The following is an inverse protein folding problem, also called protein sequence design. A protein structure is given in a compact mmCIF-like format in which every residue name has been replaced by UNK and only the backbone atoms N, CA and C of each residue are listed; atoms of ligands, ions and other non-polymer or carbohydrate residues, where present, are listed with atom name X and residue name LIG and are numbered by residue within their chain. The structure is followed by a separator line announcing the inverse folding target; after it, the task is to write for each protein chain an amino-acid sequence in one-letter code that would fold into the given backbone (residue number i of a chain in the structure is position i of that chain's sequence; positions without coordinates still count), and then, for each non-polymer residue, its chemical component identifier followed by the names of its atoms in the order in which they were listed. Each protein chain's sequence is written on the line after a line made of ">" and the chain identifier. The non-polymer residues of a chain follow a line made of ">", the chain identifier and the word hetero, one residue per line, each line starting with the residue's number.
data_IF_481494342955
#
_entry.id   IF_481494342955
#
_cell.length_a   1.000
_cell.length_b   1.000
_cell.length_c   1.000
_cell.angle_alpha   90.00
_cell.angle_beta   90.00
_cell.angle_gamma   90.00
#
_symmetry.space_group_name_H-M   'P 1'
#
loop_
_entity.id
_entity.type
_entity.pdbx_description
1 polymer ?
#
# COMPACT_ATOMS: atom_id res chain seq x y z
N UNK A 1 3.21 39.78 -36.16
CA UNK A 1 4.53 39.35 -35.51
C UNK A 1 4.50 38.55 -34.37
N UNK A 2 5.27 37.09 -33.99
CA UNK A 2 5.21 36.70 -32.69
C UNK A 2 5.22 37.39 -31.46
N UNK A 3 4.91 37.61 -30.63
CA UNK A 3 5.33 37.77 -29.24
C UNK A 3 6.27 37.14 -28.28
N UNK A 4 7.45 37.21 -28.54
CA UNK A 4 8.83 36.28 -28.28
C UNK A 4 8.75 36.74 -26.71
N UNK A 5 8.15 37.59 -26.03
CA UNK A 5 7.96 37.72 -24.49
C UNK A 5 6.94 37.08 -23.90
N UNK A 6 6.29 36.56 -24.34
CA UNK A 6 4.79 35.72 -24.21
C UNK A 6 5.78 34.42 -23.92
N UNK A 7 6.25 34.08 -25.34
CA UNK A 7 6.62 32.80 -25.08
C UNK A 7 8.36 32.59 -24.46
N UNK A 8 8.66 33.84 -23.43
CA UNK A 8 9.69 33.49 -22.82
C UNK A 8 8.90 33.25 -21.24
N UNK A 9 7.86 33.83 -20.82
CA UNK A 9 7.11 33.60 -19.86
C UNK A 9 6.36 32.44 -19.66
N UNK A 10 6.00 31.34 -21.06
CA UNK A 10 5.88 29.81 -21.18
C UNK A 10 6.73 29.03 -20.51
N UNK A 11 8.25 29.13 -20.76
CA UNK A 11 9.75 28.40 -21.13
C UNK A 11 9.43 28.61 -19.41
N UNK A 12 9.71 29.63 -18.79
CA UNK A 12 9.86 29.96 -17.10
C UNK A 12 8.68 29.00 -16.67
N UNK A 13 7.48 29.43 -16.66
CA UNK A 13 6.52 28.70 -16.25
C UNK A 13 6.30 27.08 -16.10
N UNK A 14 6.97 26.71 -17.31
CA UNK A 14 7.36 25.04 -17.88
C UNK A 14 8.19 24.47 -17.20
N UNK A 15 9.05 25.06 -16.69
CA UNK A 15 10.56 25.31 -15.64
C UNK A 15 10.44 25.07 -14.66
N UNK A 16 9.39 25.23 -13.89
CA UNK A 16 8.96 25.28 -12.82
C UNK A 16 8.06 24.64 -12.31
N UNK A 17 7.12 23.84 -13.32
CA UNK A 17 6.37 22.50 -13.10
C UNK A 17 7.29 21.64 -13.38
N UNK A 18 8.37 21.38 -14.30
CA UNK A 18 8.85 20.59 -14.23
C UNK A 18 10.19 20.28 -13.24
N UNK A 19 10.61 21.18 -12.48
CA UNK A 19 11.36 21.48 -11.03
C UNK A 19 10.44 20.61 -10.21
N UNK A 20 9.05 20.43 -10.08
CA UNK A 20 8.46 20.17 -8.85
C UNK A 20 7.69 18.80 -9.15
N UNK A 21 7.61 18.25 -10.70
CA UNK A 21 7.63 17.18 -11.24
C UNK A 21 9.12 16.12 -10.61
N UNK A 22 9.62 16.67 -10.39
CA UNK A 22 11.24 16.15 -10.83
C UNK A 22 11.22 15.73 -8.65
N UNK A 23 10.61 16.63 -8.42
CA UNK A 23 10.69 16.45 -6.41
C UNK A 23 10.08 15.61 -6.48
N UNK A 24 8.28 15.55 -6.77
CA UNK A 24 7.45 14.50 -6.52
C UNK A 24 8.08 12.96 -6.85
N UNK A 25 8.35 12.81 -8.11
CA UNK A 25 9.35 11.59 -8.50
C UNK A 25 10.15 11.23 -7.58
N UNK A 26 10.95 12.06 -7.26
CA UNK A 26 11.89 11.70 -6.33
C UNK A 26 11.71 11.59 -4.89
N UNK A 27 10.96 12.06 -4.15
CA UNK A 27 9.74 11.95 -2.61
C UNK A 27 9.26 10.11 -2.93
N UNK A 28 8.32 10.10 -4.34
CA UNK A 28 7.62 9.19 -4.46
C UNK A 28 8.55 7.53 -4.40
N UNK A 29 10.03 7.77 -5.11
CA UNK A 29 10.42 6.82 -4.89
C UNK A 29 11.12 6.00 -4.05
N UNK A 30 11.58 7.47 -2.67
CA UNK A 30 11.81 7.41 -1.14
C UNK A 30 10.82 6.81 -0.57
N UNK A 31 9.72 6.74 -0.96
CA UNK A 31 8.34 6.31 0.19
C UNK A 31 8.26 4.90 -0.43
N UNK A 32 8.56 4.82 -1.79
CA UNK A 32 7.92 3.47 -2.24
C UNK A 32 9.70 2.26 -1.63
N UNK A 33 10.55 2.88 -1.44
CA UNK A 33 11.95 2.45 -0.96
C UNK A 33 11.31 2.20 0.22
N UNK A 34 11.39 3.18 1.39
CA UNK A 34 11.10 2.91 2.89
C UNK A 34 9.70 2.45 3.07
N UNK A 35 8.48 1.73 2.27
CA UNK A 35 7.54 1.23 2.28
C UNK A 35 7.61 -0.32 2.15
N UNK A 36 8.95 -0.55 1.55
CA UNK A 36 9.47 -2.28 1.37
C UNK A 36 10.46 -2.04 2.65
N UNK A 37 10.65 -1.63 2.99
CA UNK A 37 11.76 -1.62 4.75
C UNK A 37 10.31 -1.60 5.31
N UNK A 38 9.48 -1.08 5.67
CA UNK A 38 8.57 -1.38 6.57
C UNK A 38 8.13 -2.87 6.64
N UNK A 39 7.82 -3.15 5.44
CA UNK A 39 7.16 -4.45 5.29
C UNK A 39 7.84 -5.53 5.62
N UNK A 40 9.26 -5.38 5.37
CA UNK A 40 10.74 -6.83 4.98
C UNK A 40 10.54 -6.64 7.02
N UNK A 41 11.02 -4.97 7.68
CA UNK A 41 11.22 -5.51 8.92
C UNK A 41 9.46 -6.27 9.94
N UNK A 42 8.79 -5.30 9.31
CA UNK A 42 7.15 -6.39 10.00
C UNK A 42 7.33 -7.51 9.86
N UNK A 43 7.50 -7.91 8.47
CA UNK A 43 7.50 -9.71 7.99
C UNK A 43 8.06 -10.66 9.06
N UNK A 44 9.20 -10.15 9.26
CA UNK A 44 10.09 -10.61 10.59
C UNK A 44 9.67 -10.55 12.16
N UNK A 45 8.51 -9.79 12.36
CA UNK A 45 8.61 -9.57 13.51
C UNK A 45 9.36 -8.64 14.63
N UNK A 46 10.50 -8.16 13.11
CA UNK A 46 11.15 -6.81 13.89
C UNK A 46 10.28 -5.10 14.05
N UNK A 47 9.57 -5.08 14.97
CA UNK A 47 8.47 -3.76 15.48
C UNK A 47 9.45 -2.86 15.29
N UNK A 48 10.48 -2.85 15.64
CA UNK A 48 11.64 -1.99 16.28
C UNK A 48 12.31 -0.93 14.95
N UNK A 49 12.60 -1.76 13.84
CA UNK A 49 13.08 -1.55 13.00
C UNK A 49 11.73 -1.03 12.23
N UNK A 50 10.61 -1.19 12.10
CA UNK A 50 9.75 -1.40 11.35
C UNK A 50 9.30 0.29 11.93
N UNK A 51 9.17 0.46 13.22
CA UNK A 51 9.11 1.94 13.76
C UNK A 51 9.67 3.31 13.52
N UNK A 52 10.97 2.64 13.25
CA UNK A 52 11.58 3.94 12.57
C UNK A 52 11.53 3.79 11.67
N UNK A 53 11.32 3.54 10.52
CA UNK A 53 11.13 3.76 9.02
C UNK A 53 9.56 3.99 8.82
N UNK A 54 9.21 3.80 9.82
CA UNK A 54 7.35 4.65 9.82
C UNK A 54 7.69 5.80 10.55
N UNK A 55 8.70 6.03 11.21
CA UNK A 55 9.03 8.12 11.49
C UNK A 55 9.60 8.60 9.94
N UNK A 56 10.69 7.64 9.46
CA UNK A 56 11.50 8.43 8.13
C UNK A 56 9.95 8.52 6.81
N UNK A 57 9.10 7.19 7.08
CA UNK A 57 7.66 7.44 5.73
C UNK A 57 7.05 8.37 6.06
N UNK A 58 6.63 9.29 7.09
CA UNK A 58 5.50 10.21 7.78
C UNK A 58 6.10 11.31 7.58
N UNK A 59 7.74 11.99 7.29
CA UNK A 59 8.03 12.80 7.01
C UNK A 59 8.06 12.99 5.74
N UNK A 60 8.34 12.24 4.45
CA UNK A 60 8.23 12.00 3.06
C UNK A 60 6.85 12.36 2.74
N UNK A 61 5.70 11.53 3.39
CA UNK A 61 4.33 11.92 2.95
C UNK A 61 3.79 12.99 3.20
N UNK A 62 4.27 13.99 4.34
CA UNK A 62 4.33 15.17 5.01
C UNK A 62 4.33 16.23 3.71
N UNK A 63 6.07 15.80 3.03
CA UNK A 63 6.85 16.95 2.01
C UNK A 63 5.92 16.47 0.66
N UNK A 64 5.50 15.45 0.92
CA UNK A 64 4.84 15.00 -0.41
C UNK A 64 3.18 15.93 -0.81
N UNK A 65 2.79 15.73 0.31
CA UNK A 65 1.26 16.40 0.35
C UNK A 65 1.33 17.93 0.08
N UNK A 66 2.59 18.79 0.54
CA UNK A 66 2.47 20.16 0.23
C UNK A 66 2.75 20.39 -1.18
N UNK A 67 3.25 19.56 -1.96
CA UNK A 67 3.46 20.10 -3.50
C UNK A 67 1.94 20.32 -3.94
N UNK A 68 1.80 21.37 -4.69
CA UNK A 68 0.22 21.47 -4.96
C UNK A 68 0.43 21.33 -6.02
N UNK A 69 -0.46 20.49 -7.43
CA UNK A 69 -0.53 19.81 -8.19
C UNK A 69 -1.02 20.02 -8.65
N UNK A 70 -1.41 21.00 -10.01
CA UNK A 70 -2.71 21.34 -10.99
C UNK A 70 -2.86 20.47 -11.96
N UNK A 71 -1.89 19.25 -12.30
CA UNK A 71 -1.26 18.88 -13.88
C UNK A 71 -1.09 17.64 -13.52
N UNK A 72 -1.02 16.74 -12.65
CA UNK A 72 -0.49 15.16 -12.73
C UNK A 72 -1.03 14.58 -11.57
N UNK A 73 -2.45 14.11 -11.75
CA UNK A 73 -2.71 13.35 -10.55
C UNK A 73 -2.19 12.03 -10.10
N UNK A 74 -1.97 11.56 -11.38
CA UNK A 74 -1.20 9.54 -11.14
C UNK A 74 0.60 9.65 -10.85
N UNK A 75 1.23 10.48 -10.97
CA UNK A 75 2.34 10.09 -10.50
C UNK A 75 3.02 9.76 -9.15
N UNK A 76 2.36 10.14 -8.44
CA UNK A 76 2.80 9.80 -7.06
C UNK A 76 1.91 8.77 -6.55
N UNK A 77 0.42 8.01 -7.60
CA UNK A 77 -0.43 6.93 -6.61
C UNK A 77 0.49 6.23 -6.39
N UNK A 78 1.53 5.26 -7.12
CA UNK A 78 2.31 4.28 -7.16
C UNK A 78 3.00 4.25 -5.16
N UNK A 79 3.41 5.31 -5.01
CA UNK A 79 4.05 5.71 -3.75
C UNK A 79 2.67 5.51 -2.41
N UNK A 80 1.81 5.92 -3.01
CA UNK A 80 0.50 6.13 -2.03
C UNK A 80 0.04 4.95 -1.83
N UNK A 81 -0.13 3.89 -2.67
CA UNK A 81 -0.35 2.59 -2.79
C UNK A 81 0.83 1.75 -1.75
N UNK A 82 2.08 1.72 -2.38
CA UNK A 82 2.70 1.36 -1.30
C UNK A 82 2.82 1.67 0.29
N UNK A 83 2.51 3.02 0.68
CA UNK A 83 2.51 3.53 1.78
C UNK A 83 1.44 2.90 2.31
N UNK A 84 0.37 2.91 2.03
CA UNK A 84 -1.18 2.12 2.31
C UNK A 84 -0.80 0.46 2.71
N UNK A 85 -0.24 0.00 1.91
CA UNK A 85 0.38 -1.07 2.01
C UNK A 85 0.86 -1.46 3.12
N UNK A 86 2.28 -0.84 3.02
CA UNK A 86 3.27 -0.88 4.32
C UNK A 86 2.92 -0.53 5.38
N UNK A 87 2.19 0.09 6.12
CA UNK A 87 1.15 1.09 7.20
C UNK A 87 0.31 0.06 7.42
N UNK A 88 -1.14 -0.57 6.63
CA UNK A 88 -1.81 -0.98 6.91
C UNK A 88 -1.36 -2.79 7.32
N UNK A 89 -0.05 -3.14 6.67
CA UNK A 89 0.75 -4.41 7.03
C UNK A 89 0.90 -3.75 8.25
N UNK A 90 1.78 -2.97 8.66
CA UNK A 90 2.67 -2.65 10.07
C UNK A 90 1.63 -2.37 11.13
N UNK A 91 0.58 -2.06 10.69
CA UNK A 91 -0.59 -1.54 11.73
C UNK A 91 -1.57 -3.08 12.25
N UNK A 92 -1.64 -3.83 11.30
CA UNK A 92 -2.33 -5.07 11.31
C UNK A 92 -1.36 -6.28 12.18
N UNK A 93 0.19 -6.41 11.89
CA UNK A 93 0.97 -7.05 12.78
C UNK A 93 1.22 -6.87 13.84
N UNK A 94 0.82 -4.97 14.36
CA UNK A 94 1.30 -4.63 15.43
C UNK A 94 -0.13 -4.77 16.39
N UNK A 95 -1.76 -4.41 15.98
CA UNK A 95 -2.84 -3.54 16.78
C UNK A 95 -4.29 -4.67 16.08
N UNK A 96 -3.61 -5.72 14.77
CA UNK A 96 -4.80 -6.22 14.64
C UNK A 96 -5.83 -5.27 13.65
N UNK A 97 -5.45 -4.46 13.40
CA UNK A 97 -6.26 -3.29 12.35
C UNK A 97 -5.85 -2.52 11.70
N UNK A 98 -7.06 -2.26 10.55
CA UNK A 98 -6.63 -1.75 9.01
C UNK A 98 -7.02 -0.20 9.67
N UNK A 99 -5.42 1.02 8.96
CA UNK A 99 -5.78 2.18 9.44
C UNK A 99 -7.11 2.21 8.35
N UNK A 100 -8.12 4.14 8.66
CA UNK A 100 -8.86 4.15 7.61
C UNK A 100 -8.09 4.83 6.39
N UNK A 101 -8.18 4.89 5.15
CA UNK A 101 -8.09 6.22 4.05
C UNK A 101 -7.73 7.22 4.63
N UNK A 102 -8.78 7.53 5.68
CA UNK A 102 -8.87 9.31 5.82
C UNK A 102 -7.57 9.33 7.12
N UNK A 103 -7.67 8.29 8.07
CA UNK A 103 -6.00 8.91 8.97
C UNK A 103 -4.95 8.22 8.02
N UNK A 104 -5.41 7.68 6.88
CA UNK A 104 -3.90 7.72 5.75
C UNK A 104 -3.82 8.79 4.93
N UNK A 105 -4.65 9.52 5.08
CA UNK A 105 -4.67 10.72 4.20
C UNK A 105 -4.22 10.54 2.55
N UNK A 106 -5.19 9.20 2.21
CA UNK A 106 -4.80 9.15 0.85
C UNK A 106 -6.24 9.30 -0.18
N UNK A 107 -6.70 8.98 -1.35
CA UNK A 107 -7.61 8.80 -2.41
C UNK A 107 -8.37 7.42 -2.06
N UNK A 108 -9.43 7.64 -2.50
CA UNK A 108 -10.14 5.96 -2.66
C UNK A 108 -9.57 5.08 -3.50
N UNK A 109 -9.15 5.54 -4.28
CA UNK A 109 -8.20 4.26 -5.56
C UNK A 109 -6.78 3.88 -5.24
N UNK A 110 -5.95 4.99 -4.57
CA UNK A 110 -4.75 4.45 -3.70
C UNK A 110 -5.14 3.24 -2.65
N UNK A 111 -5.67 4.08 -1.68
CA UNK A 111 -6.18 2.67 -0.47
C UNK A 111 -7.13 1.57 -0.95
N UNK A 112 -7.68 1.80 -1.93
CA UNK A 112 -7.99 0.19 -2.73
C UNK A 112 -7.07 -0.76 -2.84
N UNK A 113 -6.41 -0.02 -4.26
CA UNK A 113 -5.17 -0.60 -4.66
C UNK A 113 -4.26 -1.01 -3.68
N UNK A 114 -3.95 -0.18 -2.71
CA UNK A 114 -3.18 -1.11 -1.43
C UNK A 114 -3.46 -1.50 -0.86
N UNK A 115 -4.70 -1.93 -0.34
CA UNK A 115 -5.07 -3.23 0.21
C UNK A 115 -5.37 -4.21 -0.34
N UNK A 116 -5.66 -3.95 -1.91
CA UNK A 116 -4.83 -5.20 -3.33
C UNK A 116 -3.84 -5.95 -2.54
N UNK A 117 -2.90 -5.01 -2.71
CA UNK A 117 -1.44 -5.76 -2.99
C UNK A 117 -1.31 -6.13 -1.16
N UNK A 118 -2.09 -5.37 -0.19
CA UNK A 118 -1.29 -5.92 1.38
C UNK A 118 -1.91 -7.66 1.37
N UNK A 119 -3.09 -7.74 0.86
CA UNK A 119 -3.46 -9.18 0.59
C UNK A 119 -2.48 -10.47 0.39
N UNK A 120 -1.86 -9.81 -0.34
CA UNK A 120 -0.03 -10.72 -0.57
C UNK A 120 0.95 -10.57 0.27
N UNK A 121 1.13 -9.81 1.33
CA UNK A 121 2.18 -9.63 2.46
C UNK A 121 1.26 -10.57 3.34
N UNK A 122 -0.14 -10.35 3.33
CA UNK A 122 -0.53 -10.98 4.62
C UNK A 122 -0.94 -12.74 3.95
N UNK A 123 -0.58 -12.84 3.28
CA UNK A 123 -0.53 -14.59 2.45
C UNK A 123 0.96 -14.93 3.07
N UNK A 124 1.77 -13.82 2.38
CA UNK A 124 3.26 -14.52 3.08
C UNK A 124 3.35 -14.37 4.92
N UNK A 125 2.83 -13.32 5.65
CA UNK A 125 2.74 -13.91 7.09
C UNK A 125 2.13 -14.86 7.60
N UNK A 126 1.00 -14.96 7.39
CA UNK A 126 0.07 -16.58 7.57
C UNK A 126 1.20 -17.27 6.94
N UNK A 127 1.64 -17.76 5.55
CA UNK A 127 2.46 -18.77 5.72
C UNK A 127 3.66 -18.94 6.87
N UNK A 128 4.60 -18.05 7.03
CA UNK A 128 6.02 -17.53 7.88
C UNK A 128 5.06 -17.54 9.38
N UNK A 129 3.64 -17.33 9.84
CA UNK A 129 3.02 -17.78 11.43
C UNK A 129 2.75 -19.44 11.38
N UNK A 130 2.66 -20.16 10.20
CA UNK A 130 2.51 -21.29 10.12
C UNK A 130 3.37 -22.03 10.21
N UNK A 131 4.77 -21.60 9.94
CA UNK A 131 5.85 -22.29 9.93
C UNK A 131 6.08 -22.70 11.57
N UNK A 132 5.87 -21.39 12.05
CA UNK A 132 6.61 -21.08 13.49
C UNK A 132 4.65 -21.80 14.75
N UNK A 133 4.28 -22.41 14.26
CA UNK A 133 2.95 -22.80 14.52
C UNK A 133 1.95 -21.89 15.33
N UNK A 134 2.05 -20.43 14.72
CA UNK A 134 1.12 -19.52 15.39
C UNK A 134 0.17 -19.67 14.12
N UNK A 135 -0.52 -20.61 14.65
CA UNK A 135 -2.08 -21.09 13.52
C UNK A 135 -3.05 -19.65 14.18
N UNK A 136 -3.35 -19.54 15.26
CA UNK A 136 -4.42 -18.35 15.52
C UNK A 136 -4.21 -17.25 14.99
N UNK A 137 -2.85 -16.64 14.39
CA UNK A 137 -2.51 -15.15 14.01
C UNK A 137 -2.75 -15.60 12.37
N UNK A 138 -2.28 -16.88 11.47
CA UNK A 138 -2.55 -17.73 10.55
C UNK A 138 -4.25 -17.13 10.26
N UNK A 139 -5.15 -17.72 11.47
CA UNK A 139 -6.30 -17.71 11.10
C UNK A 139 -6.83 -16.37 10.92
N UNK A 140 -6.60 -15.58 12.37
CA UNK A 140 -6.73 -14.26 12.08
C UNK A 140 -6.74 -13.45 10.70
N UNK A 141 -5.36 -13.69 9.88
CA UNK A 141 -5.20 -13.30 8.58
C UNK A 141 -5.98 -13.61 7.89
N UNK A 142 -6.26 -14.53 7.82
CA UNK A 142 -7.64 -15.75 6.79
C UNK A 142 -8.68 -14.68 6.80
N UNK A 143 -9.11 -14.31 7.93
CA UNK A 143 -10.33 -13.78 8.55
C UNK A 143 -10.71 -12.26 8.03
N UNK A 144 -9.40 -11.40 8.28
CA UNK A 144 -9.35 -10.12 7.26
C UNK A 144 -9.32 -10.11 6.36
N UNK A 145 -8.59 -11.08 5.11
CA UNK A 145 -9.17 -11.41 3.91
C UNK A 145 -9.71 -11.74 3.21
N UNK A 146 -10.68 -12.76 4.25
CA UNK A 146 -12.24 -13.03 3.81
C UNK A 146 -12.87 -11.43 3.53
N UNK A 147 -12.68 -11.05 4.89
CA UNK A 147 -13.57 -9.46 4.81
C UNK A 147 -13.22 -8.64 3.77
N UNK A 148 -11.78 -8.29 3.56
CA UNK A 148 -11.50 -7.39 2.71
C UNK A 148 -12.61 -7.88 1.80
N UNK A 149 -12.01 -9.19 0.70
CA UNK A 149 -12.81 -9.84 -0.40
C UNK A 149 -14.26 -9.31 0.16
N UNK A 150 -14.53 -10.03 1.06
CA UNK A 150 -16.26 -9.33 1.42
C UNK A 150 -16.91 -7.78 0.52
N UNK A 151 -16.00 -6.66 0.83
CA UNK A 151 -16.51 -5.54 0.44
C UNK A 151 -15.65 -5.52 -0.61
N UNK A 152 -15.06 -5.50 -1.17
CA UNK A 152 -14.59 -5.66 -2.59
C UNK A 152 -15.56 -6.08 -3.11
N UNK A 153 -16.15 -7.27 -3.17
CA UNK A 153 -17.97 -7.76 -3.82
C UNK A 153 -18.51 -6.86 -3.61
N UNK A 154 -18.80 -5.96 -3.07
CA UNK A 154 -20.08 -4.96 -2.98
C UNK A 154 -19.71 -3.28 -3.69
N UNK A 155 -18.45 -3.47 -4.13
CA UNK A 155 -18.26 -2.72 -5.43
C UNK A 155 -18.10 -2.17 -6.43
N UNK A 156 -18.77 -1.49 -6.99
CA UNK A 156 -19.08 -1.41 -8.59
C UNK A 156 -17.94 -0.37 -9.46
N UNK A 157 -17.10 -1.89 -9.29
CA UNK A 157 -15.30 -1.35 -9.90
C UNK A 157 -15.57 -1.26 -11.00
N UNK A 158 -14.86 -0.12 -12.12
CA UNK A 158 -14.99 0.08 -13.28
C UNK A 158 -13.93 -0.54 -13.91
N UNK A 159 -14.11 -0.49 -15.23
CA UNK A 159 -12.82 -1.39 -16.11
C UNK A 159 -11.70 -0.48 -16.07
N UNK A 160 -10.69 -1.33 -15.32
CA UNK A 160 -9.09 -0.29 -14.76
C UNK A 160 -8.40 -1.34 -14.04
N UNK A 161 -7.17 -0.67 -13.73
CA UNK A 161 -5.98 -1.40 -12.96
C UNK A 161 -6.46 -1.92 -11.95
N UNK A 162 -7.32 -1.02 -10.58
CA UNK A 162 -7.94 -1.47 -9.40
C UNK A 162 -9.22 -2.53 -9.74
N UNK A 163 -9.39 -3.10 -10.83
CA UNK A 163 -10.78 -4.15 -11.12
C UNK A 163 -9.85 -5.46 -11.14
N UNK A 164 -8.96 -5.42 -11.92
CA UNK A 164 -7.67 -6.31 -11.98
C UNK A 164 -6.84 -6.75 -11.28
N UNK A 165 -6.24 -5.77 -9.97
CA UNK A 165 -5.79 -6.30 -9.05
C UNK A 165 -6.64 -6.66 -7.93
N UNK A 166 -8.08 -6.35 -8.30
CA UNK A 166 -8.90 -7.22 -6.68
C UNK A 166 -9.07 -8.52 -7.22
N UNK A 167 -9.10 -8.79 -8.15
CA UNK A 167 -9.00 -10.24 -8.24
C UNK A 167 -7.72 -10.94 -7.80
N UNK A 168 -6.74 -10.41 -7.32
CA UNK A 168 -5.54 -11.35 -6.55
C UNK A 168 -6.61 -11.58 -5.42
N UNK A 169 -7.13 -10.98 -4.45
CA UNK A 169 -7.92 -10.92 -3.26
C UNK A 169 -8.15 -12.39 -3.68
N UNK A 170 -9.04 -12.89 -4.51
CA UNK A 170 -9.98 -13.93 -4.26
C UNK A 170 -8.82 -15.34 -4.51
N UNK A 171 -7.57 -15.05 -5.32
CA UNK A 171 -6.67 -16.01 -5.13
C UNK A 171 -5.46 -16.00 -3.59
N UNK A 172 -5.31 -14.52 -3.11
CA UNK A 172 -5.07 -14.94 -1.81
C UNK A 172 -5.56 -15.62 -1.26
N UNK A 173 -6.86 -15.48 -0.82
CA UNK A 173 -7.71 -15.97 -0.44
C UNK A 173 -7.99 -17.45 0.02
N UNK A 174 -8.22 -17.96 -1.55
CA UNK A 174 -8.25 -19.55 -1.75
C UNK A 174 -6.80 -19.77 -1.15
N UNK A 175 -5.64 -19.64 -1.35
CA UNK A 175 -4.39 -19.97 -1.19
C UNK A 175 -4.50 -19.58 0.51
N UNK A 176 -5.00 -19.53 1.57
CA UNK A 176 -5.19 -19.22 2.80
C UNK A 176 -6.08 -20.03 3.41
N UNK A 177 -7.03 -20.63 2.72
CA UNK A 177 -7.99 -21.59 2.63
C UNK A 177 -7.15 -23.08 2.63
N UNK A 178 -6.50 -23.07 1.54
CA UNK A 178 -5.74 -24.36 1.56
C UNK A 178 -4.70 -24.33 2.43
N UNK A 179 -3.79 -23.41 2.71
CA UNK A 179 -3.16 -23.43 3.76
C UNK A 179 -3.97 -24.13 5.25
N UNK A 180 -4.72 -23.44 5.76
CA UNK A 180 -5.70 -23.67 7.01
C UNK A 180 -5.98 -24.90 6.55
N UNK A 181 -6.54 -25.63 5.69
CA UNK A 181 -7.35 -26.64 5.22
C UNK A 181 -6.08 -27.71 5.90
N UNK A 182 -4.60 -27.63 5.03
CA UNK A 182 -3.83 -28.38 5.33
C UNK A 182 -3.50 -28.97 6.96
N UNK A 183 -3.27 -27.48 7.59
CA UNK A 183 -3.12 -27.33 8.99
C UNK A 183 -3.91 -28.62 9.82
N UNK A 184 -5.37 -28.10 9.45
CA UNK A 184 -6.76 -29.29 9.89
C UNK A 184 -6.69 -30.61 10.02
N UNK A 185 -6.21 -30.92 8.93
CA UNK A 185 -5.69 -32.39 8.01
C UNK A 185 -4.98 -33.26 8.86
N UNK A 186 -3.99 -32.17 9.17
CA UNK A 186 -2.55 -32.82 10.11
C UNK A 186 -2.55 -33.05 11.55
N UNK A 187 -3.76 -32.81 12.12
CA UNK A 187 -4.12 -32.34 13.42
C UNK A 187 -3.55 -31.60 14.83
N UNK A 188 -3.00 -30.91 13.37
CA UNK A 188 -2.20 -29.61 14.00
C UNK A 188 -2.80 -28.23 15.29
N UNK A 189 -2.95 -28.54 16.44
CA UNK A 189 -4.31 -27.58 16.78
C UNK A 189 -3.35 -27.25 18.06
#
# INVERSE_FOLDING_TARGET
>A
MLNKSEFNKIREDMHKVDLVREEIIQTSREIITISKQIIYAAQRDDLNEAESAIKSIKSKIKKLRKVNISTDTNINSVAFQEYVEAISFYEFVKNGKIPTRASLGVSADDYLSGLCDLTGELVRKAIYDVIHKKFDEASKIKELVHDIYGEFLKLHLRNGELRKKSDSIKWNLKKLEEVMYDISMKGRH
#
